data_IF_604829694738
#
_entry.id   IF_604829694738
#
_cell.length_a   1.000
_cell.length_b   1.000
_cell.length_c   1.000
_cell.angle_alpha   90.00
_cell.angle_beta   90.00
_cell.angle_gamma   90.00
#
_symmetry.space_group_name_H-M   'P 1'
#
loop_
_entity.id
_entity.type
_entity.pdbx_description
1 polymer ?
#
# COMPACT_ATOMS: atom_id res chain seq x y z
N UNK A 1 7.19 -0.97 -7.01
CA UNK A 1 6.82 -1.60 -5.46
C UNK A 1 5.74 -2.25 -5.52
N UNK A 2 5.18 -3.50 -4.90
CA UNK A 2 4.20 -3.97 -4.47
C UNK A 2 3.65 -3.43 -3.60
N UNK A 3 2.17 -3.71 -4.04
CA UNK A 3 1.30 -3.11 -2.77
C UNK A 3 0.05 -3.92 -2.91
N UNK A 4 -1.09 -3.96 -1.59
CA UNK A 4 -2.00 -4.73 -1.71
C UNK A 4 -3.53 -4.17 -1.05
N UNK A 5 -4.48 -4.67 -0.84
CA UNK A 5 -5.62 -4.63 0.20
C UNK A 5 -5.75 -4.72 1.10
N UNK A 6 -4.58 -5.65 1.77
CA UNK A 6 -4.60 -5.66 3.24
C UNK A 6 -3.40 -4.79 3.86
N UNK A 7 -2.40 -3.63 2.75
CA UNK A 7 -1.65 -2.93 3.23
C UNK A 7 -2.60 -1.82 4.20
N UNK A 8 -1.95 -1.17 5.52
CA UNK A 8 -2.72 -0.31 6.43
C UNK A 8 -1.64 0.75 7.19
N UNK A 9 -1.13 1.67 7.60
CA UNK A 9 -0.86 2.66 8.11
C UNK A 9 0.31 2.86 7.79
N UNK A 10 1.58 2.49 8.02
CA UNK A 10 2.81 3.19 7.24
C UNK A 10 3.10 2.04 6.00
N UNK A 11 2.08 0.77 5.89
CA UNK A 11 2.47 0.46 4.61
C UNK A 11 1.78 1.02 3.44
N UNK A 12 0.57 2.10 4.11
CA UNK A 12 -0.03 3.08 3.03
C UNK A 12 0.79 4.41 2.58
N UNK A 13 1.02 4.80 3.80
CA UNK A 13 1.88 6.22 3.64
C UNK A 13 3.10 6.16 3.08
N UNK A 14 3.69 4.64 2.95
CA UNK A 14 4.99 4.06 2.34
C UNK A 14 4.89 4.24 1.04
N UNK A 15 4.00 3.53 0.14
CA UNK A 15 4.03 3.34 -1.13
C UNK A 15 3.19 4.68 -1.71
N UNK A 16 2.75 5.23 -1.02
CA UNK A 16 1.82 6.78 -1.30
C UNK A 16 3.43 7.76 -1.23
N UNK A 17 4.07 7.99 -0.39
CA UNK A 17 5.44 8.49 -0.85
C UNK A 17 6.49 7.65 -2.21
N UNK A 18 6.38 7.05 -2.03
CA UNK A 18 7.01 6.12 -3.24
C UNK A 18 6.42 6.88 -4.63
N UNK A 19 5.15 6.62 -4.56
CA UNK A 19 4.48 7.46 -6.33
C UNK A 19 4.31 8.80 -5.97
N UNK A 20 4.46 9.73 -5.19
CA UNK A 20 4.65 10.97 -5.54
C UNK A 20 6.09 11.74 -5.58
N UNK A 21 7.08 10.65 -4.99
CA UNK A 21 8.02 10.99 -5.15
C UNK A 21 8.77 10.61 -6.72
N UNK A 22 8.10 9.91 -7.27
CA UNK A 22 8.43 9.47 -8.53
C UNK A 22 9.36 8.57 -8.63
N UNK A 23 9.23 7.50 -7.41
CA UNK A 23 10.37 6.55 -7.44
C UNK A 23 10.53 5.69 -8.56
N UNK A 24 9.50 4.91 -8.65
CA UNK A 24 8.47 4.08 -9.79
C UNK A 24 7.34 3.75 -9.58
N UNK A 25 6.99 2.78 -10.82
CA UNK A 25 5.52 2.15 -10.87
C UNK A 25 5.62 1.60 -9.05
N UNK A 26 4.01 1.59 -8.87
CA UNK A 26 2.65 0.67 -7.80
C UNK A 26 2.29 -0.49 -8.71
N UNK A 27 2.59 -1.64 -7.86
CA UNK A 27 2.04 -2.65 -8.80
C UNK A 27 1.23 -3.23 -7.66
N UNK A 28 -0.19 -3.98 -8.09
CA UNK A 28 -1.06 -4.43 -7.00
C UNK A 28 -2.53 -4.09 -7.15
N UNK A 29 -3.04 -4.30 -6.32
CA UNK A 29 -4.29 -3.81 -6.17
C UNK A 29 -4.24 -2.52 -4.72
N UNK A 30 -5.51 -1.51 -5.17
CA UNK A 30 -5.43 -0.22 -4.20
C UNK A 30 -5.10 -0.72 -2.90
N UNK A 31 -4.61 0.26 -2.21
CA UNK A 31 -4.60 0.26 -0.83
C UNK A 31 -5.58 1.61 -0.16
N UNK A 32 -6.73 0.62 0.82
CA UNK A 32 -7.41 1.21 1.48
C UNK A 32 -6.97 2.35 2.69
N UNK A 33 -7.71 3.69 2.88
CA UNK A 33 -7.05 4.57 3.33
C UNK A 33 -7.34 5.10 4.55
N UNK A 34 -6.30 3.68 5.44
CA UNK A 34 -6.19 3.76 6.96
C UNK A 34 -4.59 4.76 7.36
N UNK A 35 -4.55 5.32 7.86
CA UNK A 35 -3.27 6.04 8.11
C UNK A 35 -3.16 7.34 9.33
N UNK A 36 -4.26 7.06 9.86
CA UNK A 36 -3.65 7.83 11.59
C UNK A 36 -3.41 7.13 12.12
N UNK A 37 -2.85 7.73 13.17
CA UNK A 37 -1.77 7.08 14.05
C UNK A 37 -2.65 7.43 15.34
N UNK A 38 -2.65 6.32 16.36
CA UNK A 38 -3.24 5.76 17.08
C UNK A 38 -2.36 5.80 18.67
N UNK A 39 -2.75 6.12 20.26
CA UNK A 39 -2.75 5.94 21.27
C UNK A 39 -3.48 4.27 21.39
N UNK A 40 -2.61 3.52 21.57
CA UNK A 40 -3.36 2.70 22.37
C UNK A 40 -3.33 2.89 24.04
N UNK A 41 -5.23 2.18 24.56
CA UNK A 41 -5.28 2.49 25.74
C UNK A 41 -6.15 0.88 26.24
N UNK A 42 -5.58 0.37 27.25
CA UNK A 42 -5.84 -1.04 27.96
C UNK A 42 -7.37 -0.56 28.42
N UNK A 43 -8.34 -1.50 28.41
CA UNK A 43 -9.69 -1.15 29.06
C UNK A 43 -9.61 -1.79 30.40
N UNK A 44 -10.84 -1.27 31.46
CA UNK A 44 -10.93 -2.08 32.73
C UNK A 44 -10.75 -3.48 32.10
N UNK A 45 -11.35 -4.54 31.48
CA UNK A 45 -11.14 -5.96 31.28
C UNK A 45 -9.47 -5.65 30.30
N UNK A 46 -8.57 -5.87 31.16
CA UNK A 46 -7.28 -5.79 30.04
C UNK A 46 -7.18 -6.75 28.92
N UNK A 47 -8.17 -7.64 28.48
CA UNK A 47 -7.57 -8.29 26.90
C UNK A 47 -7.91 -7.53 26.18
N UNK A 48 -8.81 -6.31 26.32
CA UNK A 48 -9.44 -5.32 25.41
C UNK A 48 -8.50 -3.94 25.53
N UNK A 49 -7.97 -3.73 24.11
CA UNK A 49 -7.84 -2.60 23.56
C UNK A 49 -8.41 -1.76 22.90
N UNK A 50 -8.00 -0.61 23.22
CA UNK A 50 -8.96 0.46 22.42
C UNK A 50 -7.52 1.69 21.48
N UNK A 51 -7.39 1.71 20.33
CA UNK A 51 -6.81 2.84 19.76
C UNK A 51 -7.86 4.36 19.71
N UNK A 52 -7.45 4.94 20.26
CA UNK A 52 -7.71 6.90 20.27
C UNK A 52 -6.48 7.14 19.23
N UNK A 53 -7.37 7.72 17.86
CA UNK A 53 -6.77 8.50 16.80
C UNK A 53 -6.59 9.72 17.42
N UNK A 54 -4.72 9.74 17.53
CA UNK A 54 -4.10 11.39 18.34
C UNK A 54 -3.46 11.75 17.11
N UNK A 55 -3.28 11.50 15.76
CA UNK A 55 -2.14 11.75 14.72
C UNK A 55 -2.76 11.60 13.43
N UNK A 56 -3.19 12.72 13.26
CA UNK A 56 -3.43 12.62 10.79
C UNK A 56 -2.32 13.12 10.41
N UNK A 57 -2.20 12.58 9.16
CA UNK A 57 -1.37 12.55 8.02
C UNK A 57 -1.86 14.01 7.37
N UNK A 58 -1.17 15.18 7.06
CA UNK A 58 -2.14 16.13 6.32
C UNK A 58 -0.91 16.30 5.00
N UNK A 59 -1.76 16.21 3.88
CA UNK A 59 -0.45 16.28 2.62
C UNK A 59 -0.72 17.50 2.05
N UNK A 60 0.11 17.70 1.17
CA UNK A 60 0.69 19.55 0.85
C UNK A 60 -0.94 20.15 0.25
N UNK A 61 -1.85 19.46 -0.49
CA UNK A 61 -3.03 19.93 -0.96
C UNK A 61 -4.26 20.59 0.21
N UNK A 62 -3.84 20.07 1.74
CA UNK A 62 -4.34 20.49 2.70
C UNK A 62 -5.33 18.79 3.14
N UNK A 63 -5.45 17.89 2.66
CA UNK A 63 -6.52 17.00 2.43
C UNK A 63 -5.50 16.16 3.47
N UNK A 64 -6.41 14.97 4.05
CA UNK A 64 -5.59 13.43 4.86
C UNK A 64 -5.95 12.43 3.73
N UNK A 65 -4.41 12.05 4.31
CA UNK A 65 -4.20 10.54 4.10
C UNK A 65 -4.90 9.54 4.20
N UNK A 66 -5.99 9.73 5.35
CA UNK A 66 -7.18 8.66 6.08
C UNK A 66 -7.88 9.17 5.29
N UNK A 67 -8.78 7.42 4.98
CA UNK A 67 -9.80 7.36 4.08
C UNK A 67 -9.49 8.19 2.72
N UNK A 68 -8.31 8.01 2.33
CA UNK A 68 -7.95 8.05 0.44
C UNK A 68 -6.90 7.11 -0.08
N UNK A 69 -7.99 6.35 -1.06
CA UNK A 69 -7.77 5.12 -1.44
C UNK A 69 -6.50 5.49 -2.65
N UNK A 70 -5.22 4.56 -2.36
CA UNK A 70 -4.17 4.95 -2.88
C UNK A 70 -4.16 3.73 -4.20
N UNK A 71 -5.07 4.06 -5.35
CA UNK A 71 -4.57 3.51 -6.75
C UNK A 71 -3.03 2.98 -7.11
N UNK A 72 -3.11 1.90 -7.50
CA UNK A 72 -1.34 1.26 -8.34
C UNK A 72 -1.61 1.90 -9.55
N UNK A 73 -0.67 2.01 -9.89
CA UNK A 73 0.01 2.07 -11.53
C UNK A 73 -0.48 0.74 -12.12
N UNK A 74 -0.13 -0.04 -11.90
CA UNK A 74 -0.67 -1.43 -12.55
C UNK A 74 -1.28 -2.28 -12.02
N UNK A 75 -2.83 -2.17 -11.88
CA UNK A 75 -3.49 -2.79 -10.97
C UNK A 75 -3.62 -4.56 -11.29
N UNK A 76 -3.31 -5.63 -10.68
CA UNK A 76 -3.18 -6.76 -10.80
C UNK A 76 -3.49 -7.31 -9.48
N UNK A 77 -4.77 -8.44 -9.42
CA UNK A 77 -4.79 -9.53 -8.24
C UNK A 77 -4.12 -10.72 -8.38
N UNK A 78 -3.44 -11.08 -6.91
CA UNK A 78 -3.71 -12.60 -6.80
C UNK A 78 -4.31 -13.28 -7.31
N UNK A 79 -4.84 -14.44 -8.19
CA UNK A 79 -5.85 -15.64 -7.75
C UNK A 79 -5.76 -16.55 -7.21
N UNK A 80 -6.47 -16.76 -5.76
CA UNK A 80 -6.67 -17.73 -5.14
C UNK A 80 -5.98 -19.17 -5.19
N UNK A 81 -6.28 -19.27 -6.71
CA UNK A 81 -6.05 -21.20 -6.99
C UNK A 81 -4.70 -20.72 -7.34
N UNK A 82 -3.99 -20.06 -7.90
CA UNK A 82 -2.92 -19.73 -8.24
C UNK A 82 -1.66 -19.75 -7.25
N UNK A 83 -2.12 -18.78 -6.36
CA UNK A 83 -1.28 -18.91 -5.08
C UNK A 83 -1.56 -20.14 -4.51
N UNK A 84 -1.99 -21.17 -4.41
CA UNK A 84 -2.13 -22.35 -3.37
C UNK A 84 -0.94 -22.92 -4.20
N UNK A 85 -1.37 -22.67 -5.31
CA UNK A 85 -0.14 -23.09 -6.56
C UNK A 85 1.44 -22.79 -6.29
N UNK A 86 1.54 -22.31 -5.55
CA UNK A 86 2.80 -21.60 -5.34
C UNK A 86 3.06 -20.03 -6.53
N UNK A 87 2.22 -19.74 -7.02
CA UNK A 87 2.19 -18.62 -8.12
C UNK A 87 1.66 -17.42 -7.56
N UNK A 88 2.69 -16.39 -7.80
CA UNK A 88 2.87 -15.05 -7.40
C UNK A 88 2.42 -14.54 -8.81
N UNK A 89 1.56 -13.74 -9.17
CA UNK A 89 0.86 -12.87 -10.26
C UNK A 89 1.27 -11.75 -10.10
N UNK A 90 1.14 -10.97 -9.21
CA UNK A 90 1.49 -9.71 -8.35
C UNK A 90 3.34 -9.70 -8.72
N UNK A 91 3.78 -10.69 -7.78
CA UNK A 91 5.57 -10.39 -8.45
C UNK A 91 5.49 -10.59 -9.83
N UNK A 92 5.14 -11.37 -10.03
CA UNK A 92 5.40 -11.71 -11.74
C UNK A 92 5.39 -10.62 -13.17
N UNK A 93 3.92 -9.97 -12.76
CA UNK A 93 3.79 -8.41 -13.38
C UNK A 93 4.56 -7.35 -13.40
N UNK A 94 5.54 -7.45 -11.84
CA UNK A 94 5.72 -6.26 -11.19
C UNK A 94 7.68 -6.72 -11.56
N UNK A 95 7.87 -7.73 -11.89
CA UNK A 95 9.31 -8.20 -12.21
C UNK A 95 9.25 -7.62 -14.24
N UNK A 96 8.17 -8.27 -14.84
CA UNK A 96 7.76 -7.62 -16.08
C UNK A 96 8.16 -6.49 -16.62
N UNK A 97 7.13 -5.62 -15.26
CA UNK A 97 6.66 -4.20 -16.22
C UNK A 97 8.51 -3.49 -15.46
N UNK A 98 9.24 -4.30 -14.46
CA UNK A 98 11.05 -3.63 -14.44
C UNK A 98 11.39 -3.65 -15.25
N UNK A 99 11.92 -5.13 -16.46
CA UNK A 99 11.87 -5.53 -17.34
C UNK A 99 11.99 -4.97 -18.47
N UNK A 100 10.78 -4.62 -19.03
CA UNK A 100 10.10 -3.52 -19.63
C UNK A 100 11.22 -1.86 -19.66
N UNK A 101 11.12 -1.41 -18.55
CA UNK A 101 11.89 -0.25 -17.92
C UNK A 101 13.30 -0.28 -18.38
N UNK A 102 13.98 -1.11 -18.26
CA UNK A 102 14.98 -1.43 -18.10
C UNK A 102 15.52 -1.81 -20.01
N UNK A 103 14.50 -2.05 -20.43
CA UNK A 103 14.87 -2.19 -21.51
C UNK A 103 14.85 -1.20 -22.92
N UNK A 104 14.05 -0.29 -22.61
CA UNK A 104 13.70 1.15 -22.71
C UNK A 104 14.95 1.81 -22.48
N UNK A 105 15.41 1.75 -21.13
CA UNK A 105 16.72 2.75 -21.33
C UNK A 105 18.53 2.20 -21.75
N UNK A 106 18.05 1.01 -22.32
CA UNK A 106 19.14 0.63 -23.49
C UNK A 106 19.23 1.08 -24.73
N UNK A 107 17.93 1.86 -24.62
CA UNK A 107 17.77 2.15 -25.83
C UNK A 107 18.17 4.17 -26.51
#
# INVERSE_FOLDING_TARGET
MLQCEANYSNAHGTPWVYKHQNIGKLVGMPVPGTMTSVSWETLQDPSLVFGIPIVGYRLPDGSYLENTQLEPDVKVANDPEAVVKGEDTQLKVAVDELLKEIDKQKK
#
